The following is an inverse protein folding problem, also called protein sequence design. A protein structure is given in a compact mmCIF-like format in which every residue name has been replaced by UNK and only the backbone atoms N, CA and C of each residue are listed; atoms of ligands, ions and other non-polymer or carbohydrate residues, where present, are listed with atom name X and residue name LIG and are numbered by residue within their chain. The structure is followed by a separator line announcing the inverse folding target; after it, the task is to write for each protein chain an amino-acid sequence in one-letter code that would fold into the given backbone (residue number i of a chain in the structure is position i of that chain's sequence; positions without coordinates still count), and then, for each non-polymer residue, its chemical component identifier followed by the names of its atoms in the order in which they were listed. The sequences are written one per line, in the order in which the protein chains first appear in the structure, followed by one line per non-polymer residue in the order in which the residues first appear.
data_IF_000302463210
#
_entry.id   IF_000302463210
#
_cell.length_a   1.000
_cell.length_b   1.000
_cell.length_c   1.000
_cell.angle_alpha   90.00
_cell.angle_beta   90.00
_cell.angle_gamma   90.00
#
_symmetry.space_group_name_H-M   'P 1'
#
loop_
_entity.id
_entity.type
_entity.pdbx_description
1 polymer ?
#
# COMPACT_ATOMS: atom_id res chain seq x y z
N UNK A 1 -18.81 -11.76 -12.69
CA UNK A 1 -18.35 -10.65 -12.04
C UNK A 1 -18.98 -10.80 -10.52
N UNK A 2 -19.99 -11.48 -10.08
CA UNK A 2 -20.54 -11.34 -8.64
C UNK A 2 -19.62 -12.39 -8.01
N UNK A 3 -19.63 -13.56 -8.69
CA UNK A 3 -18.71 -14.15 -7.12
C UNK A 3 -16.95 -13.87 -6.92
N UNK A 4 -16.21 -13.27 -7.86
CA UNK A 4 -14.98 -12.75 -7.55
C UNK A 4 -15.77 -11.83 -7.13
N UNK A 5 -16.43 -10.53 -6.73
CA UNK A 5 -16.69 -9.99 -5.37
C UNK A 5 -16.88 -9.99 -4.37
N UNK A 6 -17.55 -11.22 -4.35
CA UNK A 6 -17.99 -12.11 -3.23
C UNK A 6 -16.53 -12.96 -2.37
N UNK A 7 -15.87 -12.78 -3.04
CA UNK A 7 -14.26 -14.03 -2.46
C UNK A 7 -13.19 -12.79 -2.58
N UNK A 8 -12.91 -12.08 -3.27
CA UNK A 8 -11.67 -11.51 -3.85
C UNK A 8 -11.31 -10.08 -3.54
N UNK A 9 -12.69 -9.20 -3.27
CA UNK A 9 -12.64 -7.89 -2.42
C UNK A 9 -11.36 -7.37 -1.89
N UNK A 10 -11.32 -8.13 -0.64
CA UNK A 10 -10.02 -7.56 0.43
C UNK A 10 -8.92 -8.81 0.24
N UNK A 11 -8.90 -9.62 -0.42
CA UNK A 11 -7.87 -10.73 -0.24
C UNK A 11 -6.56 -9.91 -1.22
N UNK A 12 -6.40 -9.02 -2.01
CA UNK A 12 -5.87 -8.52 -2.37
C UNK A 12 -4.89 -9.68 -3.47
N UNK A 13 -5.49 -10.57 -3.64
CA UNK A 13 -4.90 -11.75 -4.71
C UNK A 13 -5.65 -11.88 -5.77
N UNK A 14 -6.11 -10.43 -6.35
CA UNK A 14 -7.00 -10.56 -7.82
C UNK A 14 -6.39 -9.38 -8.86
N UNK A 15 -6.24 -9.14 -9.75
CA UNK A 15 -5.73 -8.45 -10.95
C UNK A 15 -6.13 -9.13 -12.11
N UNK A 16 -7.26 -8.16 -13.18
CA UNK A 16 -7.88 -8.76 -14.46
C UNK A 16 -7.36 -7.90 -15.37
N UNK A 17 -6.82 -8.23 -16.09
CA UNK A 17 -7.02 -7.51 -17.95
C UNK A 17 -8.02 -8.66 -18.86
N UNK A 18 -7.56 -7.77 -19.67
CA UNK A 18 -8.73 -7.83 -20.73
C UNK A 18 -7.68 -8.15 -21.92
N UNK A 19 -7.27 -8.34 -22.97
CA UNK A 19 -6.15 -8.25 -24.30
C UNK A 19 -6.42 -8.89 -25.36
N UNK A 20 -6.44 -8.15 -26.54
CA UNK A 20 -6.66 -8.91 -27.78
C UNK A 20 -5.60 -9.65 -28.45
N UNK A 21 -4.08 -9.83 -27.41
CA UNK A 21 -3.31 -10.85 -27.69
C UNK A 21 -3.47 -12.06 -27.48
N UNK A 22 -2.72 -13.40 -28.53
CA UNK A 22 -2.50 -14.06 -28.01
C UNK A 22 -1.99 -14.56 -26.63
N UNK A 23 -2.44 -15.83 -25.49
CA UNK A 23 -1.61 -15.88 -24.04
C UNK A 23 -0.61 -15.68 -24.20
N UNK A 24 -0.17 -16.50 -25.59
CA UNK A 24 1.73 -16.53 -25.33
C UNK A 24 2.57 -15.47 -25.61
N UNK A 25 1.75 -14.35 -26.48
CA UNK A 25 1.95 -12.87 -26.39
C UNK A 25 1.66 -12.51 -24.83
N UNK A 26 0.75 -12.37 -24.55
CA UNK A 26 0.30 -11.53 -23.02
C UNK A 26 1.52 -11.80 -22.54
N UNK A 27 1.34 -13.67 -21.87
CA UNK A 27 2.89 -13.83 -21.15
C UNK A 27 4.21 -13.02 -21.17
N UNK A 28 4.64 -13.66 -22.28
CA UNK A 28 5.86 -13.00 -23.15
C UNK A 28 5.78 -11.00 -22.52
N UNK A 29 4.90 -10.75 -22.65
CA UNK A 29 4.73 -9.25 -22.51
C UNK A 29 4.97 -8.88 -20.74
N UNK A 30 4.12 -9.49 -20.23
CA UNK A 30 3.72 -9.51 -18.88
C UNK A 30 5.09 -10.10 -18.48
N UNK A 31 5.65 -10.87 -18.38
CA UNK A 31 7.33 -11.42 -17.99
C UNK A 31 8.34 -10.41 -18.16
N UNK A 32 8.06 -9.44 -19.04
CA UNK A 32 9.05 -8.73 -18.88
C UNK A 32 8.44 -7.30 -18.05
N UNK A 33 7.74 -7.16 -17.71
CA UNK A 33 6.76 -5.98 -16.60
C UNK A 33 7.47 -6.66 -15.04
N UNK A 34 8.15 -7.91 -15.21
CA UNK A 34 8.57 -8.46 -13.98
C UNK A 34 9.85 -7.25 -13.74
N UNK A 35 10.57 -6.71 -14.51
CA UNK A 35 11.82 -6.41 -14.42
C UNK A 35 11.85 -4.71 -14.27
N UNK A 36 12.43 -4.49 -13.11
CA UNK A 36 12.38 -3.07 -12.31
C UNK A 36 14.01 -2.56 -11.85
N UNK A 37 14.35 -1.68 -11.80
CA UNK A 37 15.40 -1.39 -11.27
C UNK A 37 14.87 0.34 -10.22
N UNK A 38 15.76 0.35 -9.08
CA UNK A 38 15.50 0.77 -8.33
C UNK A 38 16.46 2.11 -8.14
N UNK A 39 16.42 3.51 -7.31
CA UNK A 39 17.82 4.18 -7.12
C UNK A 39 19.22 3.68 -7.50
N UNK A 40 20.20 3.70 -7.58
CA UNK A 40 21.39 3.41 -7.79
C UNK A 40 21.94 1.87 -8.06
N UNK A 41 20.97 1.90 -9.61
CA UNK A 41 20.62 0.46 -9.96
C UNK A 41 20.35 -0.70 -9.70
N UNK A 42 19.75 -0.48 -8.35
CA UNK A 42 19.28 -1.93 -8.22
C UNK A 42 18.31 -2.58 -8.61
N UNK A 43 18.73 -4.12 -9.14
CA UNK A 43 17.52 -4.80 -9.65
C UNK A 43 16.60 -5.24 -8.75
N UNK A 44 15.58 -5.16 -9.18
CA UNK A 44 13.85 -5.76 -8.04
C UNK A 44 13.09 -6.59 -9.14
N UNK A 45 12.63 -7.63 -8.67
CA UNK A 45 11.27 -7.79 -9.38
C UNK A 45 10.25 -7.10 -8.89
N UNK A 46 9.66 -6.93 -9.83
CA UNK A 46 8.40 -6.05 -9.74
C UNK A 46 6.92 -6.52 -9.90
N UNK A 47 6.72 -6.62 -8.31
CA UNK A 47 5.48 -7.96 -8.30
C UNK A 47 4.42 -7.40 -8.56
N UNK A 48 3.98 -6.81 -10.03
CA UNK A 48 2.70 -5.70 -10.05
C UNK A 48 1.90 -6.90 -10.33
N UNK A 49 1.75 -8.48 -10.11
CA UNK A 49 0.39 -9.01 -10.01
C UNK A 49 -0.21 -9.09 -8.53
N UNK A 50 0.72 -8.35 -7.97
CA UNK A 50 -0.01 -8.04 -5.92
C UNK A 50 -0.84 -6.78 -6.53
N UNK A 51 -2.05 -6.38 -5.99
CA UNK A 51 -3.06 -5.38 -6.28
C UNK A 51 -2.58 -4.38 -5.91
N UNK A 52 -1.89 -5.08 -4.69
CA UNK A 52 -1.44 -3.85 -3.19
C UNK A 52 -0.42 -2.64 -3.77
N UNK A 53 0.43 -3.85 -5.03
CA UNK A 53 1.69 -2.90 -5.57
C UNK A 53 1.14 -2.59 -6.69
N UNK A 54 0.37 -2.99 -7.47
CA UNK A 54 -0.31 -2.28 -8.61
C UNK A 54 -0.95 -0.93 -8.21
N UNK A 55 -1.55 -1.22 -7.42
CA UNK A 55 -2.60 0.31 -6.66
C UNK A 55 -1.25 1.48 -6.87
N UNK A 56 -0.36 0.97 -5.80
CA UNK A 56 0.86 1.99 -5.84
C UNK A 56 1.74 2.32 -6.71
N UNK A 57 2.21 1.25 -7.36
CA UNK A 57 2.78 1.55 -8.96
C UNK A 57 2.11 2.47 -9.55
N UNK A 58 0.32 2.33 -9.78
CA UNK A 58 -0.27 3.01 -10.83
C UNK A 58 -0.50 4.69 -10.04
N UNK A 59 0.29 4.72 -9.12
CA UNK A 59 -0.29 6.22 -8.35
C UNK A 59 1.28 7.08 -8.52
N UNK A 60 2.40 6.31 -8.15
CA UNK A 60 3.88 6.55 -8.23
C UNK A 60 4.17 6.61 -9.77
N UNK A 61 4.01 6.47 -10.78
CA UNK A 61 4.68 6.15 -11.84
C UNK A 61 4.27 7.37 -12.80
N UNK A 62 4.93 7.90 -13.56
CA UNK A 62 4.72 8.71 -14.64
C UNK A 62 3.78 8.54 -15.81
N UNK A 63 2.55 9.19 -16.54
CA UNK A 63 1.71 9.01 -17.36
C UNK A 63 2.30 8.43 -17.88
N UNK A 64 3.60 8.97 -18.71
CA UNK A 64 3.89 8.26 -19.92
C UNK A 64 4.40 6.47 -19.62
N UNK A 65 5.11 6.49 -18.47
CA UNK A 65 5.69 5.11 -18.37
C UNK A 65 4.88 4.00 -17.56
N UNK A 66 3.43 4.52 -17.42
CA UNK A 66 1.64 3.92 -16.91
C UNK A 66 1.15 3.50 -18.37
N UNK A 67 1.06 4.37 -19.04
CA UNK A 67 0.58 4.05 -20.73
C UNK A 67 1.31 2.79 -21.02
N UNK A 68 2.68 3.08 -21.36
CA UNK A 68 3.49 1.89 -21.83
C UNK A 68 3.56 0.59 -20.53
N UNK A 69 3.33 0.68 -19.76
CA UNK A 69 3.53 -0.35 -19.08
C UNK A 69 2.23 -1.04 -18.93
N UNK A 70 0.75 -0.40 -19.17
CA UNK A 70 -0.23 -0.61 -19.32
C UNK A 70 -0.77 -1.55 -20.47
N UNK A 71 0.45 -1.15 -21.91
CA UNK A 71 -0.26 -1.44 -23.43
C UNK A 71 -0.64 -2.97 -23.72
N UNK A 72 0.15 -3.95 -22.63
CA UNK A 72 -0.05 -5.14 -22.90
C UNK A 72 -1.81 -5.65 -23.24
N UNK A 73 -2.42 -5.06 -22.52
CA UNK A 73 -4.06 -5.33 -22.18
C UNK A 73 -4.73 -3.47 -22.62
N UNK A 74 -5.98 -3.86 -23.39
CA UNK A 74 -6.96 -3.03 -23.41
C UNK A 74 -7.66 -2.34 -22.23
N UNK A 75 -7.49 -3.51 -20.96
CA UNK A 75 -8.05 -3.16 -19.79
C UNK A 75 -7.67 -3.59 -18.80
N UNK A 76 -7.48 -3.27 -17.65
CA UNK A 76 -7.03 -3.64 -16.32
C UNK A 76 -8.52 -3.72 -15.04
N UNK A 77 -8.23 -4.46 -14.17
CA UNK A 77 -9.33 -3.99 -13.39
C UNK A 77 -8.81 -5.05 -11.88
N UNK A 78 -8.94 -4.26 -10.90
CA UNK A 78 -8.34 -4.83 -9.66
C UNK A 78 -9.39 -4.10 -8.71
N UNK A 79 -9.58 -4.95 -6.93
CA UNK A 79 -10.34 -4.17 -6.43
C UNK A 79 -9.75 -3.57 -5.08
N UNK A 80 -9.85 -2.08 -4.82
CA UNK A 80 -8.85 -1.34 -4.27
C UNK A 80 -8.79 -1.60 -2.61
N UNK A 81 -7.89 -1.15 -1.94
CA UNK A 81 -8.09 -1.65 -0.60
C UNK A 81 -9.64 -1.24 0.03
N UNK A 82 -10.06 -0.55 -0.41
CA UNK A 82 -11.95 -0.20 -0.06
C UNK A 82 -12.92 -0.92 -0.68
N UNK A 83 -12.77 -2.02 -0.77
CA UNK A 83 -13.17 -3.12 -2.00
C UNK A 83 -13.79 -2.43 -2.94
N UNK A 84 -13.90 -1.11 -3.33
CA UNK A 84 -14.04 -0.77 -4.95
C UNK A 84 -13.58 -1.49 -5.91
N UNK A 85 -14.12 -1.81 -7.31
CA UNK A 85 -14.12 -2.17 -8.32
C UNK A 85 -12.82 -1.30 -9.03
N UNK A 86 -11.68 -1.19 -9.35
CA UNK A 86 -11.09 0.02 -10.15
C UNK A 86 -10.76 -0.53 -11.59
N UNK A 87 -11.17 0.31 -12.49
CA UNK A 87 -10.62 0.14 -14.15
C UNK A 87 -9.14 0.77 -13.81
N UNK A 88 -8.64 0.40 -14.55
CA UNK A 88 -7.22 1.67 -15.78
C UNK A 88 -7.75 1.24 -16.77
N UNK A 89 -7.90 2.09 -17.49
CA UNK A 89 -7.94 2.68 -19.09
C UNK A 89 -6.49 2.38 -20.01
N UNK A 90 -6.62 1.21 -20.91
CA UNK A 90 -5.33 1.35 -21.32
C UNK A 90 -5.55 0.82 -22.65
N UNK A 91 -4.84 0.88 -24.11
CA UNK A 91 -4.65 0.77 -25.66
C UNK A 91 -3.70 -0.69 -25.80
N UNK A 92 -3.85 -1.01 -26.25
CA UNK A 92 -3.28 -2.11 -27.07
C UNK A 92 -3.04 -2.07 -28.33
N UNK A 93 -2.40 -1.00 -28.80
CA UNK A 93 -2.27 -0.46 -29.93
C UNK A 93 -1.19 -0.61 -31.16
N UNK A 94 -0.40 -2.05 -30.69
CA UNK A 94 0.63 -2.36 -32.08
C UNK A 94 1.87 -3.11 -30.99
N UNK A 95 2.81 -2.61 -31.43
CA UNK A 95 3.72 -3.56 -30.93
C UNK A 95 4.26 -3.24 -29.27
N UNK A 96 4.71 -3.80 -27.99
CA UNK A 96 5.17 -3.29 -26.84
C UNK A 96 5.47 -2.28 -26.65
N UNK A 97 5.28 -1.38 -26.24
CA UNK A 97 6.00 -0.02 -25.74
C UNK A 97 6.77 -0.18 -24.41
N UNK A 98 6.27 -0.96 -23.81
CA UNK A 98 6.75 -1.20 -22.51
C UNK A 98 8.72 -1.81 -22.71
N UNK A 99 9.53 -0.83 -22.32
CA UNK A 99 11.01 -0.75 -21.75
C UNK A 99 11.62 -1.33 -20.59
N UNK A 100 12.07 -2.73 -20.84
CA UNK A 100 12.43 -3.65 -19.37
C UNK A 100 13.97 -3.30 -19.37
N UNK A 101 14.23 -2.95 -18.32
CA UNK A 101 13.56 -3.15 -17.07
C UNK A 101 12.85 -1.33 -16.16
N UNK A 102 11.94 -1.79 -16.07
CA UNK A 102 11.23 -0.06 -15.54
C UNK A 102 11.79 0.41 -14.43
N UNK A 103 12.64 1.35 -15.06
CA UNK A 103 14.10 2.46 -14.14
C UNK A 103 12.65 3.30 -13.55
N UNK A 104 12.50 3.12 -12.32
CA UNK A 104 12.21 3.98 -11.07
C UNK A 104 13.22 4.98 -10.68
N UNK A 105 12.49 6.44 -11.00
CA UNK A 105 13.20 7.07 -10.08
C UNK A 105 13.54 7.25 -8.20
N UNK A 106 14.22 8.00 -7.67
CA UNK A 106 14.65 7.82 -6.35
C UNK A 106 13.05 8.40 -5.59
N UNK A 107 11.78 9.43 -5.69
CA UNK A 107 11.24 10.01 -5.69
C UNK A 107 9.84 8.68 -6.17
N UNK A 108 10.05 8.06 -7.16
CA UNK A 108 8.96 6.85 -7.55
C UNK A 108 9.00 6.10 -6.58
N UNK A 109 10.48 5.64 -6.12
CA UNK A 109 10.73 4.23 -5.16
C UNK A 109 10.20 4.76 -3.81
N UNK A 110 10.78 6.09 -3.42
CA UNK A 110 10.09 6.61 -2.11
C UNK A 110 8.61 6.67 -1.87
N UNK A 111 7.92 6.87 -3.21
CA UNK A 111 6.23 7.10 -2.92
C UNK A 111 5.98 5.24 -3.08
N UNK A 112 6.56 4.17 -3.45
CA UNK A 112 6.16 2.97 -3.50
C UNK A 112 6.07 2.18 -1.97
N UNK A 113 7.96 2.66 -1.35
CA UNK A 113 8.16 2.87 -0.04
C UNK A 113 6.85 3.21 1.37
N UNK A 114 6.50 4.34 1.09
CA UNK A 114 5.40 4.77 1.49
C UNK A 114 4.45 4.30 1.67
N UNK A 115 4.11 4.08 0.63
CA UNK A 115 2.70 2.97 0.42
C UNK A 115 2.52 1.46 0.43
N UNK A 116 3.95 1.10 1.42
CA UNK A 116 3.72 -0.56 1.77
C UNK A 116 3.91 -0.09 3.58
N UNK A 117 4.16 1.08 3.76
CA UNK A 117 4.22 1.49 5.54
C UNK A 117 2.86 0.69 5.94
N UNK A 118 1.60 1.26 5.70
CA UNK A 118 0.48 0.83 5.98
C UNK A 118 0.56 -0.83 5.81
N UNK A 119 0.91 -1.75 5.15
CA UNK A 119 0.67 -3.21 5.39
C UNK A 119 1.82 -3.69 6.66
N UNK A 120 2.83 -3.05 6.43
CA UNK A 120 4.39 -3.51 7.44
C UNK A 120 3.12 -3.36 9.06
N UNK A 121 2.54 -2.18 9.25
CA UNK A 121 2.27 -1.86 10.61
C UNK A 121 0.95 -3.08 10.30
N UNK A 122 -0.11 -2.95 9.51
CA UNK A 122 -1.16 -4.04 9.92
C UNK A 122 -0.68 -5.08 10.36
N UNK A 123 0.32 -5.59 9.60
CA UNK A 123 1.02 -6.87 10.07
C UNK A 123 1.66 -7.16 11.56
N UNK A 124 2.05 -6.05 12.07
CA UNK A 124 2.34 -6.19 13.27
C UNK A 124 1.45 -5.80 14.11
N UNK A 125 0.12 -4.89 14.04
CA UNK A 125 -1.18 -4.94 14.71
C UNK A 125 -1.77 -6.47 15.11
N UNK A 126 -1.87 -7.20 13.65
CA UNK A 126 -2.46 -8.74 14.01
C UNK A 126 -1.12 -9.40 14.85
N UNK A 127 -0.48 -9.03 14.81
CA UNK A 127 0.28 -9.80 16.16
C UNK A 127 0.01 -9.06 17.61
N UNK A 128 0.50 -7.69 17.67
CA UNK A 128 0.35 -6.87 18.76
C UNK A 128 -1.14 -7.10 19.41
N UNK A 129 -2.37 -6.71 18.94
CA UNK A 129 -3.85 -6.59 19.29
C UNK A 129 -4.68 -7.28 18.27
N UNK A 130 -4.39 -8.90 17.91
CA UNK A 130 -5.17 -9.24 17.14
C UNK A 130 -6.72 -9.20 17.17
N UNK A 131 -7.30 -9.18 18.58
CA UNK A 131 -8.92 -8.95 18.65
C UNK A 131 -9.06 -7.54 17.84
N UNK A 132 -8.77 -6.52 18.95
CA UNK A 132 -9.19 -5.10 18.51
C UNK A 132 -9.47 -5.04 16.67
N UNK A 133 -7.69 -5.54 16.33
CA UNK A 133 -7.90 -5.14 14.90
C UNK A 133 -8.66 -6.04 14.40
N UNK A 134 -9.10 -7.36 14.15
CA UNK A 134 -9.74 -8.13 13.51
C UNK A 134 -10.69 -7.55 13.63
N UNK A 135 -11.45 -6.86 14.24
CA UNK A 135 -12.79 -6.28 14.86
C UNK A 135 -13.38 -5.05 13.66
N UNK A 136 -11.80 -4.30 13.43
CA UNK A 136 -12.29 -3.24 12.62
C UNK A 136 -12.41 -3.68 11.02
N UNK A 137 -13.19 -3.34 10.21
CA UNK A 137 -13.94 -3.34 9.05
C UNK A 137 -12.55 -2.98 8.03
N UNK A 138 -13.02 -4.14 6.95
CA UNK A 138 -12.13 -4.61 5.93
C UNK A 138 -11.78 -3.09 5.42
N UNK A 139 -12.70 -2.44 4.85
CA UNK A 139 -12.89 -1.39 3.73
C UNK A 139 -12.42 -0.40 4.89
N UNK A 140 -12.19 -0.25 5.95
CA UNK A 140 -12.00 1.00 7.20
C UNK A 140 -10.20 0.63 7.53
N UNK A 141 -10.17 -0.14 6.92
CA UNK A 141 -8.71 -0.33 7.62
C UNK A 141 -7.50 0.32 7.29
N UNK A 142 -7.52 0.49 5.44
CA UNK A 142 -6.16 1.18 5.13
C UNK A 142 -6.57 2.85 5.65
N UNK A 143 -7.84 3.17 5.86
CA UNK A 143 -8.40 4.90 6.25
C UNK A 143 -7.54 4.88 7.91
N UNK A 144 -8.57 3.69 8.26
CA UNK A 144 -7.82 3.75 9.79
C UNK A 144 -6.65 4.37 10.14
N UNK A 145 -5.50 2.85 9.53
CA UNK A 145 -4.32 3.05 9.27
C UNK A 145 -3.22 4.12 8.83
N UNK A 146 -3.64 4.80 7.45
CA UNK A 146 -3.42 6.48 7.09
C UNK A 146 -3.51 7.18 8.12
N UNK A 147 -4.50 7.47 8.75
CA UNK A 147 -4.74 8.53 9.39
C UNK A 147 -4.18 8.52 10.99
N UNK A 148 -3.89 7.14 11.64
CA UNK A 148 -3.18 7.59 12.87
C UNK A 148 -1.58 7.17 12.71
N UNK A 149 -1.08 6.95 11.74
CA UNK A 149 0.53 7.07 11.17
C UNK A 149 0.71 8.32 10.41
N UNK A 150 -0.28 8.93 10.03
CA UNK A 150 0.27 10.47 9.80
C UNK A 150 -0.14 11.34 11.37
N UNK A 151 -0.87 11.06 11.96
CA UNK A 151 -0.98 11.41 13.37
C UNK A 151 0.18 11.21 14.41
N UNK A 152 0.33 9.73 14.23
CA UNK A 152 1.84 8.84 14.99
C UNK A 152 3.34 10.17 13.78
N UNK A 153 3.19 10.84 13.01
CA UNK A 153 4.24 10.78 12.58
C UNK A 153 4.74 12.70 12.85
N UNK A 154 3.20 12.87 12.93
CA UNK A 154 3.41 14.31 13.51
C UNK A 154 3.85 14.88 14.83
N UNK A 155 4.15 13.76 15.53
CA UNK A 155 4.63 13.60 17.00
C UNK A 155 5.92 12.96 17.38
N UNK A 156 6.60 13.04 15.79
CA UNK A 156 7.80 12.60 15.37
C UNK A 156 7.73 11.29 15.49
N UNK A 157 7.34 10.01 15.59
CA UNK A 157 7.47 8.65 15.54
C UNK A 157 7.66 8.47 13.97
N UNK A 158 8.74 7.55 13.68
CA UNK A 158 9.30 7.32 12.56
C UNK A 158 9.36 5.37 12.22
N UNK A 159 9.48 4.54 13.24
CA UNK A 159 9.95 3.47 12.99
C UNK A 159 8.27 2.60 13.08
N UNK A 160 8.31 1.14 12.27
CA UNK A 160 7.13 1.25 12.17
C UNK A 160 6.70 0.46 13.10
N UNK A 161 7.13 0.27 14.33
CA UNK A 161 7.25 -0.44 15.24
C UNK A 161 6.37 0.76 16.61
N UNK A 162 6.89 2.09 16.55
CA UNK A 162 6.15 3.19 17.35
C UNK A 162 4.89 3.28 16.49
N UNK A 163 4.53 3.40 15.19
CA UNK A 163 3.73 3.31 14.58
C UNK A 163 2.51 2.30 14.43
N UNK A 164 2.91 1.22 14.93
CA UNK A 164 2.06 -0.06 15.10
C UNK A 164 1.60 0.68 16.87
N UNK A 165 2.51 0.26 17.83
CA UNK A 165 2.13 0.90 18.95
C UNK A 165 0.78 2.16 18.64
N UNK A 166 1.68 3.31 17.96
CA UNK A 166 0.45 4.22 18.16
C UNK A 166 -1.59 3.65 17.81
N UNK A 167 -1.41 3.16 16.55
CA UNK A 167 -2.50 2.45 15.79
C UNK A 167 -2.97 1.51 17.02
N UNK A 168 -2.17 0.61 17.48
CA UNK A 168 -3.21 -0.32 19.13
C UNK A 168 -3.42 0.43 19.69
N UNK A 169 -2.35 1.67 20.55
CA UNK A 169 -3.58 2.59 21.30
C UNK A 169 -4.78 3.50 20.58
N UNK A 170 -4.74 3.33 19.89
CA UNK A 170 -6.10 4.12 18.78
C UNK A 170 -7.05 3.17 19.08
N UNK A 171 -6.64 2.13 18.60
CA UNK A 171 -7.79 0.58 18.89
C UNK A 171 -8.44 -0.03 20.18
N UNK A 172 -7.63 0.45 21.64
CA UNK A 172 -7.91 0.40 22.51
C UNK A 172 -8.28 1.14 23.76
N UNK A 173 -7.79 2.38 22.92
CA UNK A 173 -8.22 3.33 24.25
C UNK A 173 -9.33 4.48 23.25
N UNK A 174 -9.66 4.35 22.12
CA UNK A 174 -10.31 5.19 20.42
C UNK A 174 -9.42 5.84 20.30
N UNK A 175 -10.41 6.17 18.70
CA UNK A 175 -9.33 7.38 18.06
C UNK A 175 -9.10 8.31 18.30
N UNK A 176 -9.52 9.24 19.44
CA UNK A 176 -9.43 10.00 20.06
C UNK A 176 -8.24 10.07 21.64
N UNK A 177 -7.89 9.03 21.67
CA UNK A 177 -6.78 8.73 22.88
C UNK A 177 -6.12 9.90 22.50
N UNK A 178 -5.29 10.39 22.01
CA UNK A 178 -4.52 11.73 21.82
C UNK A 178 -5.00 12.85 22.55
N UNK A 179 -6.03 13.09 22.38
CA UNK A 179 -6.61 14.22 22.79
C UNK A 179 -7.10 13.98 24.13
N UNK A 180 -7.14 12.78 25.09
CA UNK A 180 -7.55 13.15 26.41
C UNK A 180 -6.64 13.91 27.23
N UNK A 181 -7.32 14.28 28.46
CA UNK A 181 -6.32 14.57 29.29
C UNK A 181 -4.83 13.36 30.29
N UNK A 182 -5.14 12.30 29.55
CA UNK A 182 -4.21 11.17 30.46
C UNK A 182 -3.10 11.36 29.44
N UNK A 183 -3.60 11.17 27.55
CA UNK A 183 -2.85 11.41 26.63
C UNK A 183 -2.06 12.30 26.68
N UNK A 184 -2.15 13.71 26.48
CA UNK A 184 -1.49 15.10 26.36
C UNK A 184 -0.35 15.53 26.89
N UNK A 185 -0.07 14.91 28.45
CA UNK A 185 1.50 15.55 28.87
C UNK A 185 2.41 14.65 28.33
N UNK A 186 1.56 13.07 28.12
CA UNK A 186 2.74 12.02 27.84
C UNK A 186 3.57 11.95 26.33
N UNK A 187 2.02 12.41 25.16
CA UNK A 187 2.61 12.67 23.91
C UNK A 187 3.48 14.10 23.79
N UNK A 188 3.48 14.87 24.83
CA UNK A 188 3.77 16.52 24.29
C UNK A 188 5.87 15.96 24.97
N UNK A 189 5.65 14.78 25.51
CA UNK A 189 7.18 15.03 26.37
C UNK A 189 7.42 13.72 24.74
N UNK A 190 7.19 12.62 24.53
CA UNK A 190 7.47 12.09 23.32
C UNK A 190 7.99 13.15 22.20
N UNK A 191 7.03 13.78 21.96
CA UNK A 191 7.35 14.73 20.44
C UNK A 191 8.33 15.55 21.46
N UNK A 192 9.26 15.52 22.16
CA UNK A 192 10.43 16.75 22.48
C UNK A 192 11.24 15.30 22.64
N UNK A 193 11.09 14.15 22.79
CA UNK A 193 12.22 12.81 22.81
C UNK A 193 12.55 12.64 23.98
N UNK A 194 11.89 13.19 25.11
CA UNK A 194 12.04 13.39 26.53
C UNK A 194 11.46 11.60 27.11
N UNK A 195 10.79 11.04 26.34
CA UNK A 195 10.06 9.68 26.54
C UNK A 195 9.97 8.84 25.25
N UNK A 196 10.18 7.50 25.42
CA UNK A 196 9.98 6.50 24.61
C UNK A 196 8.23 6.40 24.47
N UNK A 197 7.72 6.16 22.98
CA UNK A 197 6.35 6.14 23.05
C UNK A 197 5.88 5.03 23.56
N UNK A 198 6.58 3.43 24.04
CA UNK A 198 6.26 2.72 24.15
C UNK A 198 6.64 2.33 25.67
N UNK A 199 7.40 3.15 26.41
CA UNK A 199 7.24 3.85 27.99
C UNK A 199 6.00 4.80 28.36
N UNK A 200 5.40 5.45 27.39
CA UNK A 200 4.07 5.72 27.40
C UNK A 200 3.40 5.46 27.53
N UNK A 201 3.08 4.18 26.87
CA UNK A 201 1.57 3.10 26.93
C UNK A 201 2.00 2.46 28.58
N UNK A 202 3.70 2.28 29.22
CA UNK A 202 3.05 1.76 30.15
C UNK A 202 3.19 2.45 31.74
N UNK A 203 2.37 3.78 31.41
CA UNK A 203 1.78 4.68 32.48
C UNK A 203 0.52 4.67 32.73
#
# INVERSE_FOLDING_TARGET
MDWIAAHGTYTSSLLMLASPLAIDDVAARLARRLDATLSEDMNVMLRFFDPRVFEALMRAIEPAQREAFLDVAGGWWYFDRRGALVAQPARCDGPDRHVAPLRLTAAQEFALLAASEPDQVAEQLQTMVPEPWRDVPLPRRVGFLQRHIAAANALGLRSTRDLALYCAAALLEGEEFAGTPKWRPLLAQVQRGELDFGAALAQ
#
